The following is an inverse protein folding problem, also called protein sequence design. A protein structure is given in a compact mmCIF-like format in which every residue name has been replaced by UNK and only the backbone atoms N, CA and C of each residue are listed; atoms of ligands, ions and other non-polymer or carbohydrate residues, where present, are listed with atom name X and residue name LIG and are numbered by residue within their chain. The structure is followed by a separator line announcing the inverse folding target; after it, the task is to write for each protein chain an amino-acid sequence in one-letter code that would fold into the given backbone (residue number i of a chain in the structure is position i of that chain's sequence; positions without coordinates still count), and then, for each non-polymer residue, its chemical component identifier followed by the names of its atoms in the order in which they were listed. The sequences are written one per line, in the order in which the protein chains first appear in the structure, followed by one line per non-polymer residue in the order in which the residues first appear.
data_IF_358957236842
#
_entry.id   IF_358957236842
#
_cell.length_a   1.000
_cell.length_b   1.000
_cell.length_c   1.000
_cell.angle_alpha   90.00
_cell.angle_beta   90.00
_cell.angle_gamma   90.00
#
_symmetry.space_group_name_H-M   'P 1'
#
loop_
_entity.id
_entity.type
_entity.pdbx_description
1 polymer ?
#
# COMPACT_ATOMS: atom_id res chain seq x y z
N UNK A 1 -15.75 23.85 22.70
CA UNK A 1 -14.30 23.10 22.25
C UNK A 1 -14.00 22.99 23.65
N UNK A 2 -14.09 20.82 23.28
CA UNK A 2 -13.84 20.47 25.22
C UNK A 2 -12.66 20.12 25.09
N UNK A 3 -12.63 20.13 26.76
CA UNK A 3 -11.03 19.83 27.07
C UNK A 3 -11.17 18.15 27.64
N UNK A 4 -9.94 17.97 27.31
CA UNK A 4 -9.92 16.60 28.02
C UNK A 4 -8.47 16.73 28.81
N UNK A 5 -8.37 16.39 30.35
CA UNK A 5 -7.43 15.84 30.96
C UNK A 5 -7.09 14.66 31.31
N UNK A 6 -6.05 14.45 30.98
CA UNK A 6 -5.38 13.09 30.88
C UNK A 6 -3.57 13.12 31.51
N UNK A 7 -3.89 11.91 32.49
CA UNK A 7 -2.15 11.69 32.83
C UNK A 7 -1.55 10.98 31.56
N UNK A 8 -1.49 10.91 30.81
CA UNK A 8 -1.34 10.02 29.39
C UNK A 8 -1.98 10.11 28.43
N UNK A 9 -1.31 10.65 27.03
CA UNK A 9 -2.55 10.84 25.96
C UNK A 9 -1.50 9.64 24.14
N UNK A 10 -2.14 8.53 24.56
CA UNK A 10 -1.80 7.78 23.20
C UNK A 10 -2.43 8.38 21.90
N UNK A 11 -1.80 8.03 20.93
CA UNK A 11 -2.15 8.69 19.54
C UNK A 11 -1.81 7.13 18.87
N UNK A 12 -3.33 7.17 18.24
CA UNK A 12 -3.19 6.04 17.37
C UNK A 12 -4.21 6.32 16.53
N UNK A 13 -3.69 7.31 15.32
CA UNK A 13 -4.49 7.92 14.61
C UNK A 13 -4.36 7.35 12.67
N UNK A 14 -3.89 6.28 12.89
CA UNK A 14 -3.55 6.07 11.74
C UNK A 14 -2.34 6.57 10.26
N UNK A 15 -2.74 6.46 9.31
CA UNK A 15 -1.41 7.07 8.28
C UNK A 15 -2.13 8.22 7.62
N UNK A 16 -1.54 8.38 6.65
CA UNK A 16 -1.87 9.63 5.36
C UNK A 16 -2.09 9.35 4.33
N UNK A 17 -2.87 8.27 4.17
CA UNK A 17 -2.74 7.74 2.42
C UNK A 17 -3.72 8.41 1.68
N UNK A 18 -4.75 8.93 2.35
CA UNK A 18 -5.83 9.80 1.67
C UNK A 18 -5.18 11.13 1.25
N UNK A 19 -4.20 11.63 1.14
CA UNK A 19 -3.55 12.87 1.08
C UNK A 19 -3.24 12.04 -0.45
N UNK A 20 -3.50 10.96 -0.95
CA UNK A 20 -3.10 10.70 -2.33
C UNK A 20 -4.28 10.51 -3.45
N UNK A 21 -4.08 10.57 -4.30
CA UNK A 21 -5.04 10.40 -5.46
C UNK A 21 -5.64 9.22 -5.26
N UNK A 22 -5.02 7.94 -5.56
CA UNK A 22 -4.76 6.45 -4.91
C UNK A 22 -4.21 5.99 -3.74
N UNK A 23 -5.16 5.71 -3.83
CA UNK A 23 -4.35 4.53 -1.90
C UNK A 23 -5.56 3.62 -1.90
N UNK A 24 -5.03 2.45 -1.15
CA UNK A 24 -5.55 1.58 -0.38
C UNK A 24 -6.26 1.97 0.95
N UNK A 25 -5.76 2.91 1.57
CA UNK A 25 -6.18 3.69 3.09
C UNK A 25 -7.75 3.92 2.68
N UNK A 26 -8.40 3.96 3.85
CA UNK A 26 -9.51 4.17 4.01
C UNK A 26 -9.80 5.90 4.02
N UNK A 27 -10.86 6.82 3.84
CA UNK A 27 -10.44 8.16 3.29
C UNK A 27 -10.56 9.08 5.03
N UNK A 28 -10.35 8.52 5.90
CA UNK A 28 -9.98 8.94 7.14
C UNK A 28 -8.48 8.95 7.72
N UNK A 29 -7.55 8.42 6.71
CA UNK A 29 -6.04 8.21 7.14
C UNK A 29 -5.30 9.92 6.44
N UNK A 30 -6.17 10.66 6.89
CA UNK A 30 -5.95 11.98 6.70
C UNK A 30 -4.43 12.69 7.19
N UNK A 31 -3.75 11.29 8.37
CA UNK A 31 -2.80 12.43 9.11
C UNK A 31 -3.05 13.07 10.18
N UNK A 32 -4.27 13.34 10.63
CA UNK A 32 -4.34 14.56 11.63
C UNK A 32 -3.85 14.42 12.72
N UNK A 33 -3.75 13.06 13.26
CA UNK A 33 -2.85 13.16 14.71
C UNK A 33 -1.56 13.28 14.55
N UNK A 34 -1.08 13.24 13.42
CA UNK A 34 0.55 13.72 12.99
C UNK A 34 0.62 14.87 12.68
N UNK A 35 -0.41 15.46 12.39
CA UNK A 35 -0.35 17.33 12.22
C UNK A 35 -0.69 17.50 13.81
N UNK A 36 -1.52 17.26 14.45
CA UNK A 36 -1.79 17.98 16.14
C UNK A 36 -0.58 17.69 16.71
N UNK A 37 0.65 16.24 16.63
CA UNK A 37 1.56 16.27 17.13
C UNK A 37 2.91 17.63 16.80
N UNK A 38 3.01 17.54 15.54
CA UNK A 38 3.73 19.00 14.73
C UNK A 38 3.36 20.43 15.33
N UNK A 39 1.90 20.33 14.87
CA UNK A 39 1.71 22.01 16.03
C UNK A 39 1.49 22.41 17.36
N UNK A 40 1.55 20.93 18.03
CA UNK A 40 2.07 20.98 19.09
C UNK A 40 3.77 21.29 19.80
N UNK A 41 4.65 20.96 18.72
CA UNK A 41 5.89 20.65 18.34
C UNK A 41 6.81 19.75 18.91
N UNK A 42 6.25 18.44 18.85
CA UNK A 42 6.51 17.05 18.92
C UNK A 42 7.04 17.08 17.72
N UNK A 43 8.04 16.60 17.47
CA UNK A 43 9.27 15.68 16.79
C UNK A 43 8.21 14.80 15.55
N UNK A 44 8.24 14.67 14.25
CA UNK A 44 7.84 14.26 13.10
C UNK A 44 9.14 14.05 12.37
N UNK A 45 9.45 12.75 11.91
CA UNK A 45 10.44 12.49 10.90
C UNK A 45 9.75 11.48 9.81
N UNK A 46 10.99 11.57 8.73
CA UNK A 46 11.00 10.29 7.45
C UNK A 46 9.50 10.49 6.84
N UNK A 47 9.01 11.49 6.85
CA UNK A 47 7.55 12.10 6.18
C UNK A 47 7.09 11.80 4.87
N UNK A 48 8.99 11.99 3.81
CA UNK A 48 8.62 11.23 2.94
C UNK A 48 8.09 10.01 2.11
N UNK A 49 8.71 9.06 3.17
CA UNK A 49 9.17 8.10 2.99
C UNK A 49 7.30 6.86 2.97
N UNK A 50 6.63 6.99 2.24
CA UNK A 50 5.28 6.65 1.58
C UNK A 50 5.70 5.19 0.87
N UNK A 51 5.11 3.94 1.46
CA UNK A 51 5.74 2.39 0.48
C UNK A 51 3.69 2.66 -0.51
N UNK A 52 4.24 2.07 -1.43
CA UNK A 52 3.10 1.85 -2.75
C UNK A 52 2.80 0.72 -2.59
N UNK A 53 1.64 0.47 -2.46
CA UNK A 53 1.76 -0.91 -2.59
C UNK A 53 1.44 -1.24 -4.39
N UNK A 54 2.07 -2.11 -5.25
CA UNK A 54 2.85 -2.13 -6.53
C UNK A 54 1.48 -2.98 -7.50
N UNK A 55 0.25 -3.50 -6.53
CA UNK A 55 -0.88 -4.18 -7.34
C UNK A 55 -2.27 -3.67 -6.52
N UNK A 56 -2.42 -2.38 -6.14
CA UNK A 56 -4.06 -2.00 -5.99
C UNK A 56 -4.64 -2.24 -7.39
N UNK A 57 -5.96 -2.56 -7.44
CA UNK A 57 -7.15 -2.85 -8.43
C UNK A 57 -7.11 -1.61 -8.79
N UNK A 58 -6.96 -1.28 -10.23
CA UNK A 58 -7.37 -0.12 -10.98
C UNK A 58 -8.63 -0.36 -11.83
N UNK A 59 -9.75 0.11 -10.96
CA UNK A 59 -10.68 0.63 -10.89
C UNK A 59 -11.22 2.55 -11.01
N UNK A 60 -11.26 3.37 -11.94
CA UNK A 60 -11.63 4.37 -11.96
C UNK A 60 -12.25 4.96 -11.57
N UNK A 61 -12.93 5.48 -10.59
CA UNK A 61 -13.01 6.51 -9.66
C UNK A 61 -13.61 5.53 -7.95
N UNK A 62 -12.89 4.14 -7.57
CA UNK A 62 -12.87 3.77 -6.42
C UNK A 62 -11.98 4.46 -5.78
N UNK A 63 -12.45 4.58 -4.40
CA UNK A 63 -11.46 4.93 -3.53
C UNK A 63 -12.40 4.88 -1.84
N UNK A 64 -11.63 3.67 -1.29
CA UNK A 64 -10.44 3.18 -1.96
C UNK A 64 -10.36 2.49 -2.72
N UNK A 65 -8.88 2.53 -3.46
CA UNK A 65 -8.30 1.45 -4.11
C UNK A 65 -8.48 -0.38 -3.43
N UNK A 66 -8.86 -1.29 -4.27
CA UNK A 66 -9.15 -2.43 -3.71
C UNK A 66 -7.93 -2.64 -4.09
N UNK A 67 -7.42 -3.52 -2.72
CA UNK A 67 -5.91 -4.17 -2.93
C UNK A 67 -5.94 -5.92 -3.19
N UNK A 68 -4.85 -5.83 -4.25
CA UNK A 68 -4.64 -7.52 -5.03
C UNK A 68 -3.38 -7.70 -4.01
N UNK A 69 -3.67 -8.70 -3.28
CA UNK A 69 -2.44 -9.15 -1.99
C UNK A 69 -1.21 -9.53 -3.18
N UNK A 70 -0.20 -9.62 -2.23
CA UNK A 70 1.10 -9.84 -2.66
C UNK A 70 1.16 -11.20 -2.91
N UNK A 71 -0.02 -12.18 -2.04
CA UNK A 71 0.05 -13.72 -2.13
C UNK A 71 -0.06 -13.76 -3.66
N UNK A 72 -0.73 -13.36 -4.31
CA UNK A 72 -1.53 -13.76 -5.42
C UNK A 72 -0.45 -13.43 -6.83
N UNK A 73 0.66 -12.72 -6.37
CA UNK A 73 2.31 -12.67 -7.15
C UNK A 73 2.85 -13.88 -6.61
N UNK A 74 3.26 -14.06 -5.23
CA UNK A 74 3.61 -15.41 -4.53
C UNK A 74 3.01 -16.62 -5.41
N UNK A 75 1.57 -16.65 -5.47
CA UNK A 75 1.25 -17.41 -6.16
C UNK A 75 1.58 -18.23 -7.68
N UNK A 76 2.05 -17.15 -7.95
CA UNK A 76 2.73 -17.33 -9.72
C UNK A 76 1.79 -16.37 -10.57
N UNK A 77 1.00 -15.10 -10.18
CA UNK A 77 0.94 -14.17 -11.02
C UNK A 77 1.99 -13.41 -11.86
N UNK A 78 1.26 -12.71 -12.87
CA UNK A 78 2.44 -12.45 -13.88
C UNK A 78 2.48 -11.16 -14.33
N UNK A 79 3.03 -9.94 -14.08
CA UNK A 79 3.00 -8.84 -14.39
C UNK A 79 3.14 -8.62 -16.06
N UNK A 80 2.27 -8.29 -16.77
CA UNK A 80 1.72 -7.94 -18.14
C UNK A 80 1.51 -6.32 -18.52
N UNK A 81 2.49 -5.70 -19.32
CA UNK A 81 1.87 -4.04 -20.16
C UNK A 81 0.33 -5.25 -20.60
N UNK A 82 -0.18 -3.54 -21.18
CA UNK A 82 -1.22 -3.80 -22.01
C UNK A 82 -1.42 -4.79 -22.97
N UNK A 83 -0.57 -4.52 -24.04
CA UNK A 83 -0.33 -5.70 -25.20
C UNK A 83 -0.07 -6.88 -24.40
N UNK A 84 -0.20 -7.44 -23.42
CA UNK A 84 0.28 -8.90 -22.94
C UNK A 84 1.33 -9.07 -22.62
N UNK A 85 2.63 -8.23 -22.62
CA UNK A 85 3.73 -8.89 -22.74
C UNK A 85 4.56 -8.52 -21.13
N UNK A 86 5.10 -9.76 -20.41
CA UNK A 86 5.59 -9.65 -19.22
C UNK A 86 7.14 -8.38 -19.22
N UNK A 87 7.44 -7.97 -18.52
CA UNK A 87 8.03 -6.69 -18.31
C UNK A 87 9.37 -6.79 -17.43
N UNK A 88 8.88 -7.71 -16.27
CA UNK A 88 9.52 -7.48 -15.24
C UNK A 88 10.76 -8.13 -15.02
N UNK A 89 11.69 -8.57 -16.11
CA UNK A 89 12.53 -8.94 -16.58
C UNK A 89 13.78 -8.10 -17.02
N UNK A 90 13.30 -7.24 -17.32
CA UNK A 90 13.81 -5.90 -17.36
C UNK A 90 14.35 -4.66 -16.35
N UNK A 91 13.80 -5.52 -15.08
CA UNK A 91 14.01 -4.98 -13.69
C UNK A 91 14.72 -5.39 -12.72
N UNK A 92 14.37 -6.80 -12.50
CA UNK A 92 14.87 -8.02 -11.52
C UNK A 92 14.89 -8.84 -11.89
N UNK A 93 15.73 -10.17 -11.83
CA UNK A 93 15.69 -11.55 -11.67
C UNK A 93 14.62 -11.96 -11.28
N UNK A 94 14.29 -11.68 -10.08
CA UNK A 94 13.08 -12.36 -9.20
C UNK A 94 11.94 -11.81 -10.05
N UNK A 95 11.55 -11.53 -10.98
CA UNK A 95 10.34 -10.88 -11.65
C UNK A 95 9.19 -10.48 -10.97
N UNK A 96 7.92 -10.92 -11.09
CA UNK A 96 7.10 -10.43 -10.38
C UNK A 96 6.88 -10.79 -8.06
N UNK A 97 8.23 -11.46 -8.31
CA UNK A 97 8.63 -11.66 -6.82
C UNK A 97 9.55 -10.80 -6.38
N UNK A 98 9.88 -9.56 -7.12
CA UNK A 98 10.76 -8.64 -6.47
C UNK A 98 10.03 -7.88 -5.34
N UNK A 99 11.38 -7.39 -4.96
CA UNK A 99 10.51 -6.77 -3.46
C UNK A 99 9.56 -5.04 -4.25
N UNK A 100 8.48 -4.89 -3.21
CA UNK A 100 7.73 -4.25 -3.56
C UNK A 100 7.73 -2.54 -4.41
N UNK A 101 8.88 -2.03 -3.67
CA UNK A 101 9.82 -1.00 -3.93
C UNK A 101 9.91 -1.44 -5.71
N UNK A 102 10.92 -1.87 -5.90
CA UNK A 102 11.40 -2.52 -7.20
C UNK A 102 9.93 -2.81 -8.61
N UNK A 103 8.93 -3.32 -7.76
CA UNK A 103 8.29 -3.70 -8.78
C UNK A 103 6.88 -2.44 -8.85
N UNK A 104 6.75 -1.55 -7.86
CA UNK A 104 6.05 -0.36 -7.66
C UNK A 104 6.87 0.41 -8.88
N UNK A 105 8.11 0.70 -8.81
CA UNK A 105 9.08 1.28 -9.65
C UNK A 105 9.18 1.18 -11.11
N UNK A 106 9.29 -0.36 -11.21
CA UNK A 106 9.13 -1.08 -12.51
C UNK A 106 7.33 -0.92 -13.19
N UNK A 107 6.02 -1.14 -12.51
CA UNK A 107 5.14 -0.82 -13.20
C UNK A 107 5.29 1.29 -13.41
N UNK A 108 5.02 1.90 -12.38
CA UNK A 108 5.42 3.50 -12.59
C UNK A 108 6.24 3.65 -14.26
N UNK A 109 7.09 2.78 -14.21
CA UNK A 109 8.35 3.39 -15.36
C UNK A 109 7.48 2.62 -16.86
N UNK A 110 7.26 1.49 -16.67
CA UNK A 110 6.45 1.15 -18.07
C UNK A 110 5.26 2.11 -18.30
N UNK A 111 4.10 2.26 -17.55
CA UNK A 111 2.93 3.48 -17.58
C UNK A 111 3.13 4.35 -17.85
N UNK A 112 4.47 4.98 -17.31
CA UNK A 112 5.16 6.86 -18.40
C UNK A 112 5.43 6.33 -19.32
N UNK A 113 6.10 5.40 -20.12
CA UNK A 113 6.85 4.99 -20.97
C UNK A 113 5.95 4.91 -22.07
N UNK A 114 5.01 4.49 -21.66
CA UNK A 114 3.35 3.53 -22.62
C UNK A 114 2.63 4.55 -22.87
N UNK A 115 2.18 5.64 -21.37
CA UNK A 115 1.56 6.65 -21.86
C UNK A 115 -0.16 5.48 -21.35
N UNK A 116 -0.10 4.29 -20.67
CA UNK A 116 -1.04 3.31 -19.97
C UNK A 116 -1.05 4.14 -18.84
N UNK A 117 -2.70 3.62 -18.24
CA UNK A 117 -3.05 4.40 -16.81
C UNK A 117 -3.06 2.78 -15.53
N UNK A 118 -2.39 1.74 -16.50
CA UNK A 118 -2.69 0.47 -15.66
C UNK A 118 -1.84 -0.28 -16.64
N UNK A 119 -1.50 -1.65 -15.42
CA UNK A 119 -0.78 -2.70 -16.03
C UNK A 119 -1.80 -3.90 -15.50
N UNK A 120 -1.09 -5.07 -16.36
CA UNK A 120 -2.27 -6.54 -15.61
C UNK A 120 -1.51 -7.11 -15.13
N UNK A 121 -2.04 -8.03 -14.01
CA UNK A 121 -1.68 -9.05 -13.68
C UNK A 121 -2.45 -10.25 -13.71
N UNK A 122 -1.83 -11.29 -14.54
CA UNK A 122 -2.21 -12.63 -15.11
C UNK A 122 -1.84 -13.50 -14.18
N UNK A 123 -3.10 -14.57 -14.11
CA UNK A 123 -3.45 -15.67 -13.54
C UNK A 123 -4.17 -16.29 -13.97
N UNK A 124 -4.51 -16.46 -15.23
CA UNK A 124 -5.17 -16.76 -15.84
C UNK A 124 -4.67 -18.76 -16.23
N UNK A 125 -3.22 -18.77 -16.10
CA UNK A 125 -2.63 -19.80 -16.16
C UNK A 125 -2.77 -20.78 -14.96
N UNK A 126 -3.12 -20.57 -14.44
CA UNK A 126 -3.50 -21.29 -12.95
C UNK A 126 -4.69 -22.10 -13.01
N UNK A 127 -5.06 -23.07 -12.09
CA UNK A 127 -6.40 -23.75 -12.17
C UNK A 127 -7.06 -23.21 -11.38
N UNK A 128 -8.50 -22.88 -12.16
CA UNK A 128 -9.82 -22.15 -11.99
C UNK A 128 -10.06 -22.04 -10.40
N UNK A 129 -10.44 -23.16 -9.94
CA UNK A 129 -10.54 -23.65 -8.94
C UNK A 129 -10.06 -23.23 -7.80
N UNK A 130 -8.76 -23.50 -8.17
CA UNK A 130 -7.44 -23.52 -7.17
C UNK A 130 -7.43 -21.84 -6.77
N UNK A 131 -7.74 -21.25 -7.92
CA UNK A 131 -7.49 -19.66 -7.78
C UNK A 131 -8.81 -18.99 -7.05
N UNK A 132 -9.79 -19.47 -7.07
CA UNK A 132 -10.93 -19.11 -6.48
C UNK A 132 -11.03 -19.44 -5.31
N UNK A 133 -10.90 -20.55 -4.93
CA UNK A 133 -10.43 -21.06 -3.59
C UNK A 133 -9.16 -20.55 -2.65
N UNK A 134 -8.27 -20.14 -3.02
CA UNK A 134 -7.20 -19.27 -2.77
C UNK A 134 -7.45 -17.84 -2.46
N UNK A 135 -8.01 -17.22 -3.37
CA UNK A 135 -8.52 -15.98 -3.52
C UNK A 135 -9.81 -15.70 -3.43
N UNK A 136 -10.53 -16.15 -2.64
CA UNK A 136 -12.14 -15.37 -2.84
C UNK A 136 -12.49 -14.48 -2.65
N UNK A 137 -11.97 -13.86 -1.80
CA UNK A 137 -12.40 -12.43 -1.64
C UNK A 137 -11.86 -11.10 -2.90
N UNK A 138 -11.04 -11.67 -3.58
CA UNK A 138 -10.32 -10.95 -4.75
C UNK A 138 -11.28 -11.51 -5.85
N UNK A 139 -11.44 -12.78 -6.08
CA UNK A 139 -12.36 -13.20 -7.01
C UNK A 139 -13.51 -12.21 -7.15
N UNK A 140 -14.64 -12.62 -5.47
CA UNK A 140 -15.89 -11.98 -6.05
C UNK A 140 -15.88 -10.63 -6.48
N UNK A 141 -14.58 -9.35 -5.48
CA UNK A 141 -14.58 -8.46 -6.20
C UNK A 141 -14.47 -8.11 -7.33
N UNK A 142 -13.55 -8.53 -8.29
CA UNK A 142 -13.40 -8.58 -9.61
C UNK A 142 -14.27 -8.92 -10.21
N UNK A 143 -14.68 -10.18 -10.21
CA UNK A 143 -16.78 -10.30 -10.84
C UNK A 143 -17.34 -9.31 -10.58
N UNK A 144 -17.30 -8.99 -9.48
CA UNK A 144 -18.22 -7.99 -9.54
C UNK A 144 -18.06 -6.39 -10.46
N UNK A 145 -17.45 -6.31 -10.86
CA UNK A 145 -16.90 -5.75 -11.72
C UNK A 145 -16.63 -6.40 -13.09
N UNK A 146 -17.18 -6.97 -13.36
CA UNK A 146 -17.21 -8.27 -15.00
C UNK A 146 -15.97 -8.70 -15.39
N UNK A 147 -14.93 -8.85 -14.04
CA UNK A 147 -13.64 -9.54 -14.31
C UNK A 147 -13.52 -10.50 -13.62
N UNK A 148 -13.65 -11.71 -14.58
CA UNK A 148 -13.43 -13.19 -14.09
C UNK A 148 -11.74 -13.66 -14.20
N UNK A 149 -11.60 -13.43 -13.40
CA UNK A 149 -9.84 -13.62 -12.68
C UNK A 149 -9.47 -15.02 -13.43
N UNK A 150 -10.24 -15.90 -13.32
CA UNK A 150 -9.39 -17.41 -14.47
C UNK A 150 -9.48 -17.45 -15.51
N UNK A 151 -10.47 -15.81 -15.99
CA UNK A 151 -10.15 -15.77 -17.95
C UNK A 151 -9.59 -14.93 -18.55
N UNK A 152 -9.40 -13.85 -17.13
CA UNK A 152 -9.12 -12.60 -17.62
C UNK A 152 -8.06 -11.63 -16.84
N UNK A 153 -7.43 -10.69 -16.98
CA UNK A 153 -6.14 -9.99 -16.32
C UNK A 153 -6.74 -8.90 -15.96
N UNK A 154 -6.14 -9.22 -14.60
CA UNK A 154 -6.65 -8.09 -13.69
C UNK A 154 -6.00 -6.78 -13.98
N UNK A 155 -6.34 -6.08 -13.79
CA UNK A 155 -6.07 -4.33 -14.18
C UNK A 155 -5.15 -3.83 -12.29
N UNK A 156 -4.27 -3.43 -12.79
CA UNK A 156 -3.13 -3.34 -11.40
C UNK A 156 -2.66 -1.93 -11.63
N UNK A 157 -2.61 -1.08 -10.43
CA UNK A 157 -1.74 0.04 -10.91
C UNK A 157 -0.94 0.39 -9.00
N UNK A 158 -0.12 0.92 -9.32
CA UNK A 158 0.64 1.13 -7.90
C UNK A 158 -0.49 2.50 -7.38
N UNK A 159 -0.05 2.29 -5.73
CA UNK A 159 -1.49 2.90 -5.20
C UNK A 159 -0.57 3.13 -3.42
N UNK A 160 -0.61 4.13 -3.37
CA UNK A 160 -0.46 4.73 -1.33
C UNK A 160 -0.78 3.74 -0.81
N UNK A 161 -0.19 3.08 -0.08
CA UNK A 161 -0.13 1.83 1.24
C UNK A 161 -0.19 2.32 2.70
N UNK A 162 1.00 2.55 2.77
CA UNK A 162 1.45 2.71 3.99
C UNK A 162 2.44 3.38 4.36
N UNK A 163 2.36 4.86 5.45
CA UNK A 163 3.27 5.75 5.93
C UNK A 163 3.99 5.24 6.29
N UNK A 164 5.80 4.99 6.19
CA UNK A 164 6.52 4.48 6.71
C UNK A 164 7.39 5.74 8.21
N UNK A 165 7.13 6.75 7.86
CA UNK A 165 7.63 7.71 8.94
C UNK A 165 6.48 8.61 9.70
N UNK A 166 6.48 9.09 10.28
CA UNK A 166 5.51 10.14 11.22
C UNK A 166 5.97 10.50 13.06
N UNK A 167 5.55 10.59 13.97
CA UNK A 167 5.67 10.98 14.98
C UNK A 167 6.87 9.95 15.65
N UNK A 168 8.12 10.56 15.63
CA UNK A 168 8.88 10.08 16.20
C UNK A 168 8.88 9.61 17.97
N UNK A 169 8.96 8.50 18.19
CA UNK A 169 9.40 7.74 19.51
C UNK A 169 10.56 6.81 19.77
N UNK A 170 10.71 6.40 20.75
CA UNK A 170 11.31 5.66 21.42
C UNK A 170 10.88 4.01 21.68
N UNK A 171 11.69 3.23 21.74
CA UNK A 171 10.98 1.84 21.90
C UNK A 171 10.36 1.86 22.93
N UNK A 172 9.52 2.65 23.83
CA UNK A 172 9.11 3.03 24.72
C UNK A 172 7.24 3.23 23.95
N UNK A 173 6.95 3.98 22.32
CA UNK A 173 6.25 4.38 22.35
C UNK A 173 6.19 6.22 22.67
N UNK A 174 6.42 6.13 23.46
CA UNK A 174 7.19 8.18 23.86
C UNK A 174 7.72 8.59 22.87
N UNK A 175 7.18 9.80 22.55
CA UNK A 175 7.65 10.90 21.87
C UNK A 175 7.97 12.35 22.44
N UNK A 176 8.31 13.22 21.58
CA UNK A 176 9.33 14.42 22.06
C UNK A 176 8.75 14.88 23.07
N UNK A 177 6.96 14.88 23.15
CA UNK A 177 6.72 15.65 23.95
C UNK A 177 6.50 14.93 25.21
N UNK A 178 6.62 15.42 26.37
CA UNK A 178 6.16 14.65 27.65
C UNK A 178 4.53 13.97 27.89
N UNK A 179 4.63 12.71 28.56
CA UNK A 179 3.18 11.51 28.30
C UNK A 179 2.44 11.65 27.44
N UNK A 180 2.81 12.10 25.81
CA UNK A 180 2.54 11.85 24.79
C UNK A 180 3.15 10.71 24.00
N UNK A 181 2.43 9.25 23.41
CA UNK A 181 2.87 8.38 22.99
C UNK A 181 2.17 8.09 22.05
N UNK A 182 2.58 7.58 20.74
CA UNK A 182 2.18 7.18 19.81
C UNK A 182 2.34 5.86 19.30
N UNK A 183 2.02 4.99 18.69
CA UNK A 183 1.24 3.69 18.42
C UNK A 183 0.83 3.74 17.01
N UNK A 184 1.30 2.44 15.98
CA UNK A 184 1.09 2.04 15.04
C UNK A 184 1.18 3.08 13.65
N UNK A 185 0.77 3.22 12.62
CA UNK A 185 0.85 3.84 11.29
C UNK A 185 1.70 5.48 11.87
N UNK A 186 0.32 5.75 12.86
CA UNK A 186 1.53 7.16 12.66
C UNK A 186 2.29 7.55 13.75
N UNK A 187 3.01 6.58 14.27
CA UNK A 187 4.37 6.81 14.82
C UNK A 187 5.77 6.08 13.47
N UNK A 188 6.87 6.96 13.71
CA UNK A 188 7.91 6.54 13.25
C UNK A 188 8.86 5.65 14.01
N UNK A 189 8.84 3.99 13.94
CA UNK A 189 9.43 3.22 14.60
C UNK A 189 10.28 2.83 13.77
N UNK A 190 10.97 3.56 12.94
CA UNK A 190 12.41 2.92 11.91
C UNK A 190 12.16 1.75 11.44
N UNK A 191 10.85 1.66 11.42
CA UNK A 191 10.50 0.08 9.86
C UNK A 191 11.45 0.14 8.93
N UNK A 192 11.84 1.09 8.32
CA UNK A 192 12.82 1.27 7.24
C UNK A 192 14.09 0.64 7.53
N UNK A 193 14.20 0.33 8.73
CA UNK A 193 15.76 0.25 9.29
C UNK A 193 16.06 -0.93 10.00
N UNK A 194 14.40 -1.30 10.31
CA UNK A 194 14.75 -3.06 11.28
C UNK A 194 13.80 -4.12 10.89
N UNK A 195 13.31 -3.44 9.91
CA UNK A 195 11.85 -4.54 9.19
C UNK A 195 13.16 -5.07 8.21
N UNK A 196 13.03 -6.53 8.12
CA UNK A 196 14.03 -7.60 7.02
C UNK A 196 12.69 -7.53 5.93
N UNK A 197 11.89 -6.77 6.06
CA UNK A 197 10.49 -6.89 4.71
C UNK A 197 9.48 -6.38 5.65
N UNK A 198 8.38 -5.34 5.30
CA UNK A 198 6.82 -5.63 5.28
C UNK A 198 6.10 -7.02 4.99
N UNK A 199 6.27 -7.77 5.65
CA UNK A 199 5.18 -8.96 5.28
C UNK A 199 3.57 -8.75 5.12
#
# INVERSE_FOLDING_TARGET
MDTYLAKVTLMATGGVGAVYQTTTNPLVATGDGIAMVYRAKGTVKDMEFVQFHPTALYHPGDRPSFLITEAMRGYGGVLRTMDGKEFMQKYDPRLSLAPRDIVARAIDNEMKNRGDDHVYLDVTHKDPEETKKHFPNIYEKCLSLGIDITREYIPVAPSAHYLCGGIKVDLNGQSSIERLYAAGECSCTCLLYTSPSPR
#
